data_IF_384797552713
#
_entry.id   IF_384797552713
#
_cell.length_a   1.000
_cell.length_b   1.000
_cell.length_c   1.000
_cell.angle_alpha   90.00
_cell.angle_beta   90.00
_cell.angle_gamma   90.00
#
_symmetry.space_group_name_H-M   'P 1'
#
loop_
_entity.id
_entity.type
_entity.pdbx_description
1 polymer ?
#
# COMPACT_ATOMS: atom_id res chain seq x y z
N UNK A 1 18.25 66.75 -32.81
CA UNK A 1 18.88 66.01 -33.34
C UNK A 1 18.28 65.38 -31.82
N UNK A 2 17.72 66.02 -30.33
CA UNK A 2 17.99 65.72 -29.48
C UNK A 2 16.14 65.24 -29.29
N UNK A 3 15.51 65.63 -29.93
CA UNK A 3 13.72 64.65 -29.95
C UNK A 3 13.93 63.53 -30.23
N UNK A 4 14.45 62.70 -31.57
CA UNK A 4 14.63 61.62 -32.26
C UNK A 4 15.34 60.80 -31.19
N UNK A 5 16.52 61.16 -30.41
CA UNK A 5 17.18 60.06 -29.63
C UNK A 5 16.07 59.91 -28.12
N UNK A 6 14.96 60.38 -27.75
CA UNK A 6 14.33 60.61 -26.90
C UNK A 6 13.04 59.18 -27.19
N UNK A 7 12.47 59.59 -28.54
CA UNK A 7 11.56 58.38 -29.26
C UNK A 7 12.04 57.12 -29.72
N UNK A 8 13.36 57.22 -29.82
CA UNK A 8 13.92 55.69 -30.13
C UNK A 8 14.61 55.44 -28.44
N UNK A 9 14.81 55.43 -27.62
CA UNK A 9 14.97 55.33 -26.36
C UNK A 9 13.02 55.01 -25.63
N UNK A 10 12.49 56.01 -25.77
CA UNK A 10 11.14 55.13 -25.78
C UNK A 10 10.06 54.13 -26.02
N UNK A 11 10.76 53.90 -27.73
CA UNK A 11 9.53 52.73 -28.13
C UNK A 11 11.07 51.67 -27.59
N UNK A 12 12.53 51.46 -27.90
CA UNK A 12 12.73 50.42 -27.51
C UNK A 12 12.92 50.13 -25.76
N UNK A 13 12.15 51.10 -25.09
CA UNK A 13 11.52 50.56 -23.49
C UNK A 13 10.19 49.98 -23.75
N UNK A 14 9.31 50.45 -24.50
CA UNK A 14 8.21 49.47 -24.34
C UNK A 14 8.80 48.36 -25.79
N UNK A 15 9.32 47.74 -26.26
CA UNK A 15 9.64 46.61 -27.30
C UNK A 15 10.38 45.52 -26.03
N UNK A 16 11.11 46.33 -25.25
CA UNK A 16 11.98 45.36 -23.68
C UNK A 16 10.38 44.56 -23.04
N UNK A 17 9.17 45.34 -22.63
CA UNK A 17 8.13 45.15 -21.93
C UNK A 17 7.57 43.77 -22.18
N UNK A 18 7.55 44.09 -24.15
CA UNK A 18 6.72 42.48 -24.55
C UNK A 18 6.99 41.12 -24.66
N UNK A 19 8.53 41.59 -24.45
CA UNK A 19 9.58 39.74 -24.46
C UNK A 19 9.61 39.40 -23.24
N UNK A 20 8.62 39.74 -21.94
CA UNK A 20 8.92 38.65 -20.88
C UNK A 20 8.16 38.02 -20.65
N UNK A 21 7.26 37.32 -22.12
CA UNK A 21 6.84 35.87 -21.92
C UNK A 21 7.89 35.12 -22.33
N UNK A 22 8.96 35.35 -23.07
CA UNK A 22 9.77 34.33 -23.77
C UNK A 22 11.02 33.60 -22.96
N UNK A 23 11.20 34.18 -21.38
CA UNK A 23 12.49 34.20 -20.79
C UNK A 23 12.28 32.36 -21.10
N UNK A 24 13.27 31.99 -20.68
CA UNK A 24 13.65 30.37 -20.17
C UNK A 24 13.11 30.20 -18.85
N UNK A 25 12.07 29.68 -18.16
CA UNK A 25 11.45 29.59 -17.06
C UNK A 25 11.45 27.86 -16.82
N UNK A 26 11.88 27.28 -15.73
CA UNK A 26 12.32 26.00 -14.93
C UNK A 26 10.20 25.40 -15.14
N UNK A 27 9.07 26.30 -15.67
CA UNK A 27 8.65 25.79 -15.33
C UNK A 27 6.61 26.52 -15.09
N UNK A 28 5.63 26.42 -15.23
CA UNK A 28 4.72 27.58 -14.55
C UNK A 28 4.89 28.48 -13.73
N UNK A 29 4.74 29.64 -14.06
CA UNK A 29 4.47 30.56 -12.30
C UNK A 29 3.13 30.04 -11.37
N UNK A 30 3.44 30.11 -10.46
CA UNK A 30 2.09 30.69 -9.55
C UNK A 30 0.76 31.10 -9.95
N UNK A 31 0.97 31.96 -10.41
CA UNK A 31 0.18 32.55 -11.08
C UNK A 31 -0.57 32.18 -12.31
N UNK A 32 0.12 31.05 -13.10
CA UNK A 32 -0.25 30.16 -14.53
C UNK A 32 -0.88 29.19 -13.93
N UNK A 33 -0.38 28.31 -12.69
CA UNK A 33 -1.44 26.87 -12.02
C UNK A 33 -2.78 28.02 -11.56
N UNK A 34 -2.66 28.68 -10.82
CA UNK A 34 -4.37 29.24 -10.44
C UNK A 34 -4.71 29.61 -11.74
N UNK A 35 -4.70 30.34 -12.69
CA UNK A 35 -5.64 30.80 -13.27
C UNK A 35 -5.92 29.48 -14.32
N UNK A 36 -5.01 28.80 -14.72
CA UNK A 36 -5.46 27.33 -15.51
C UNK A 36 -6.22 26.01 -14.67
N UNK A 37 -6.42 26.05 -13.52
CA UNK A 37 -7.50 25.81 -12.42
C UNK A 37 -8.44 26.63 -12.23
N UNK A 38 -8.84 27.76 -13.07
CA UNK A 38 -10.11 28.92 -12.54
C UNK A 38 -10.85 28.86 -14.84
N UNK A 39 -11.30 28.19 -14.20
CA UNK A 39 -12.67 28.25 -15.84
C UNK A 39 -12.46 29.68 -16.35
N UNK A 40 -12.01 30.11 -17.33
CA UNK A 40 -12.59 31.69 -18.16
C UNK A 40 -13.85 31.03 -18.53
N UNK A 41 -14.23 30.40 -19.04
CA UNK A 41 -15.58 29.75 -19.68
C UNK A 41 -16.26 28.60 -18.35
N UNK A 42 -17.54 29.53 -18.30
CA UNK A 42 -18.25 28.62 -17.74
C UNK A 42 -18.81 27.19 -18.26
N UNK A 43 -18.65 26.83 -19.65
CA UNK A 43 -18.95 26.03 -20.36
C UNK A 43 -18.18 24.67 -20.46
N UNK A 44 -16.45 25.22 -20.30
CA UNK A 44 -15.47 24.46 -19.56
C UNK A 44 -14.55 24.34 -18.90
N UNK A 45 -14.91 22.77 -18.41
CA UNK A 45 -14.76 22.23 -17.43
C UNK A 45 -13.00 22.52 -17.10
N UNK A 46 -12.65 23.09 -15.84
CA UNK A 46 -11.41 23.20 -15.22
C UNK A 46 -10.47 21.54 -15.67
N UNK A 47 -8.91 21.69 -16.04
CA UNK A 47 -8.22 20.88 -16.00
C UNK A 47 -7.83 19.83 -15.12
N UNK A 48 -8.31 20.77 -13.81
CA UNK A 48 -7.94 19.99 -12.68
C UNK A 48 -8.24 20.85 -11.45
N UNK A 49 -8.69 20.51 -10.10
CA UNK A 49 -9.34 20.87 -8.94
C UNK A 49 -7.88 21.82 -8.80
N UNK A 50 -8.47 23.01 -8.08
CA UNK A 50 -7.72 23.63 -7.35
C UNK A 50 -7.88 23.73 -5.87
N UNK A 51 -7.03 23.56 -4.88
CA UNK A 51 -7.65 23.49 -3.53
C UNK A 51 -6.48 23.94 -2.36
N UNK A 52 -6.70 25.29 -1.53
CA UNK A 52 -5.88 25.57 -0.52
C UNK A 52 -5.73 24.70 0.23
N UNK A 53 -4.54 24.74 0.83
CA UNK A 53 -4.06 23.60 2.11
C UNK A 53 -4.56 24.73 3.50
N UNK A 54 -5.48 24.05 4.11
CA UNK A 54 -6.13 24.28 5.47
C UNK A 54 -6.48 22.88 5.92
N UNK A 55 -7.13 23.82 7.04
CA UNK A 55 -7.66 22.70 7.89
C UNK A 55 -9.03 21.76 7.35
N UNK A 56 -9.37 22.22 6.58
CA UNK A 56 -10.44 21.46 6.39
C UNK A 56 -10.13 20.32 5.30
N UNK A 57 -9.21 21.02 4.12
CA UNK A 57 -9.10 20.33 3.21
C UNK A 57 -8.01 19.33 4.02
N UNK A 58 -7.18 19.33 4.93
CA UNK A 58 -6.17 18.29 5.47
C UNK A 58 -7.38 17.37 6.03
N UNK A 59 -8.31 18.06 6.60
CA UNK A 59 -9.12 17.07 7.42
C UNK A 59 -9.75 16.39 6.69
N UNK A 60 -10.30 16.03 5.38
CA UNK A 60 -10.86 15.41 4.27
C UNK A 60 -9.51 14.54 4.27
N UNK A 61 -8.29 14.67 4.70
CA UNK A 61 -7.45 13.81 3.51
C UNK A 61 -6.70 12.90 4.49
N UNK A 62 -6.89 13.04 5.93
CA UNK A 62 -7.11 12.11 7.51
C UNK A 62 -8.09 11.28 7.27
N UNK A 63 -9.05 11.65 7.20
CA UNK A 63 -10.36 11.17 7.01
C UNK A 63 -10.65 9.73 6.17
N UNK A 64 -9.58 10.38 4.86
CA UNK A 64 -9.81 9.31 3.64
C UNK A 64 -9.10 7.69 4.35
N UNK A 65 -10.17 6.88 4.30
CA UNK A 65 -9.91 5.60 4.38
C UNK A 65 -8.88 4.67 4.47
N UNK A 66 -7.29 4.62 4.98
CA UNK A 66 -6.47 4.07 4.35
C UNK A 66 -6.76 2.08 4.14
N UNK A 67 -6.09 1.96 3.07
CA UNK A 67 -5.99 0.37 3.22
C UNK A 67 -6.35 -0.27 4.79
N UNK A 68 -6.82 -1.33 5.69
CA UNK A 68 -7.18 -2.08 6.60
C UNK A 68 -7.60 -2.99 6.54
N UNK A 69 -6.73 -4.54 6.83
CA UNK A 69 -6.98 -5.62 6.86
C UNK A 69 -8.53 -6.13 8.03
N UNK A 70 -8.20 -5.35 9.33
CA UNK A 70 -9.13 -5.64 9.98
C UNK A 70 -10.59 -4.60 9.61
N UNK A 71 -10.65 -3.54 8.98
CA UNK A 71 -11.70 -3.03 8.49
C UNK A 71 -12.25 -3.53 7.18
N UNK A 72 -11.70 -4.37 6.06
CA UNK A 72 -12.10 -5.44 5.88
C UNK A 72 -12.46 -6.80 5.43
N UNK A 73 -11.37 -7.58 6.33
CA UNK A 73 -11.85 -8.77 6.52
C UNK A 73 -12.47 -9.49 8.15
N UNK A 74 -12.85 -7.85 8.93
CA UNK A 74 -13.07 -8.49 10.44
C UNK A 74 -12.18 -9.23 11.36
N UNK A 75 -11.40 -10.12 11.33
CA UNK A 75 -10.94 -11.63 11.85
C UNK A 75 -10.58 -11.21 13.44
N UNK A 76 -10.74 -11.01 13.90
CA UNK A 76 -10.48 -11.26 15.34
C UNK A 76 -10.63 -12.18 16.12
N UNK A 77 -11.49 -13.40 15.67
CA UNK A 77 -12.09 -14.52 16.60
C UNK A 77 -11.23 -15.18 15.58
N UNK A 78 -10.24 -16.60 16.78
CA UNK A 78 -10.43 -17.94 16.35
C UNK A 78 -10.57 -18.24 15.45
N UNK A 79 -10.49 -18.88 14.08
CA UNK A 79 -11.26 -19.37 13.44
C UNK A 79 -11.47 -20.82 14.28
N UNK A 80 -12.62 -21.31 13.62
CA UNK A 80 -13.33 -22.68 14.24
C UNK A 80 -12.07 -23.50 14.09
N UNK A 81 -12.22 -24.82 14.94
CA UNK A 81 -11.78 -26.05 14.51
C UNK A 81 -11.24 -26.39 13.25
N UNK A 82 -9.93 -26.82 12.86
CA UNK A 82 -9.95 -27.23 11.20
C UNK A 82 -10.67 -28.30 11.03
N UNK A 83 -11.51 -28.23 9.85
CA UNK A 83 -11.91 -29.52 9.16
C UNK A 83 -10.83 -30.39 8.31
N UNK A 84 -11.33 -31.41 8.29
CA UNK A 84 -10.85 -32.47 7.26
C UNK A 84 -10.92 -32.10 6.02
N UNK A 85 -9.81 -32.06 4.91
CA UNK A 85 -10.46 -31.72 3.33
C UNK A 85 -9.62 -33.02 2.77
N UNK A 86 -10.39 -33.34 1.49
CA UNK A 86 -9.50 -34.31 0.59
C UNK A 86 -8.21 -33.40 0.44
N UNK A 87 -6.78 -35.04 0.54
CA UNK A 87 -5.97 -34.34 0.47
C UNK A 87 -5.26 -34.89 1.63
N UNK A 88 -5.66 -34.25 3.01
CA UNK A 88 -5.39 -34.46 4.07
C UNK A 88 -4.98 -35.98 4.41
N UNK A 89 -3.59 -36.45 5.52
CA UNK A 89 -3.56 -37.66 5.56
C UNK A 89 -3.88 -37.84 7.03
N UNK A 90 -4.48 -38.87 7.44
CA UNK A 90 -5.28 -39.39 8.73
C UNK A 90 -4.79 -40.78 8.99
N UNK A 91 -4.16 -40.55 10.59
CA UNK A 91 -3.76 -42.12 11.40
C UNK A 91 -4.76 -42.17 12.04
N UNK A 92 -5.14 -43.61 11.63
CA UNK A 92 -6.20 -43.46 12.69
C UNK A 92 -5.90 -45.08 13.94
N UNK A 93 -5.97 -45.04 14.96
CA UNK A 93 -5.71 -45.75 15.99
C UNK A 93 -6.84 -46.28 16.60
N UNK A 94 -7.42 -48.10 16.15
CA UNK A 94 -8.33 -48.20 17.37
C UNK A 94 -8.12 -49.28 18.16
N UNK A 95 -8.89 -49.07 19.27
CA UNK A 95 -8.61 -49.86 20.79
C UNK A 95 -9.90 -50.83 20.88
N UNK A 96 -9.54 -52.11 21.02
CA UNK A 96 -10.99 -53.27 21.55
C UNK A 96 -10.47 -52.90 23.06
N UNK A 97 -11.78 -53.50 24.26
CA UNK A 97 -11.16 -53.82 25.29
C UNK A 97 -11.43 -55.14 25.98
N UNK A 98 -11.71 -56.13 24.86
CA UNK A 98 -11.18 -57.66 25.34
C UNK A 98 -10.29 -58.41 24.20
N UNK A 99 -10.01 -59.62 25.04
CA UNK A 99 -8.81 -60.20 24.10
C UNK A 99 -9.36 -61.44 23.31
N UNK A 100 -8.77 -61.56 21.96
CA UNK A 100 -9.50 -62.17 20.82
C UNK A 100 -10.63 -61.01 20.11
N UNK A 101 -10.94 -59.96 20.15
CA UNK A 101 -11.45 -58.92 19.26
C UNK A 101 -11.09 -58.91 17.72
N UNK A 102 -11.65 -58.13 16.95
CA UNK A 102 -11.38 -57.86 15.55
C UNK A 102 -10.10 -57.42 15.23
N UNK A 103 -9.42 -56.96 15.84
CA UNK A 103 -8.02 -55.88 16.31
C UNK A 103 -6.73 -56.85 17.04
N UNK A 104 -6.72 -58.26 17.23
CA UNK A 104 -6.36 -58.66 18.15
C UNK A 104 -5.00 -59.32 17.25
N UNK A 105 -3.94 -59.13 17.32
CA UNK A 105 -3.11 -60.19 17.18
C UNK A 105 -3.56 -61.89 17.17
N UNK A 106 -3.57 -62.57 16.40
CA UNK A 106 -3.87 -64.18 17.25
C UNK A 106 -2.55 -64.73 18.25
N UNK A 107 -2.62 -65.13 19.14
CA UNK A 107 -1.98 -65.04 20.49
C UNK A 107 -1.15 -66.80 20.24
N UNK A 108 0.45 -66.43 19.93
CA UNK A 108 0.90 -67.73 19.93
C UNK A 108 1.50 -67.93 21.42
N UNK A 109 0.60 -69.32 21.81
CA UNK A 109 0.97 -69.37 23.33
C UNK A 109 0.70 -69.25 24.26
N UNK A 110 -0.15 -67.53 24.52
CA UNK A 110 -0.01 -66.81 26.28
C UNK A 110 -1.51 -66.38 25.76
N UNK A 111 -2.17 -66.25 27.69
CA UNK A 111 -2.74 -65.73 28.41
C UNK A 111 -2.86 -64.01 27.75
N UNK A 112 -2.95 -63.49 26.82
CA UNK A 112 -3.11 -61.89 26.80
C UNK A 112 -4.00 -61.36 27.34
N UNK A 113 -3.58 -60.66 28.40
CA UNK A 113 -4.80 -60.02 29.61
C UNK A 113 -4.16 -58.23 29.15
N UNK A 114 -5.58 -57.61 28.72
CA UNK A 114 -5.43 -56.26 28.21
C UNK A 114 -6.36 -55.92 27.05
N UNK A 115 -5.92 -54.28 27.04
CA UNK A 115 -6.91 -53.89 25.58
C UNK A 115 -5.55 -54.02 24.44
N UNK A 116 -6.48 -54.33 23.48
CA UNK A 116 -5.90 -54.32 21.93
C UNK A 116 -5.57 -53.25 20.63
N UNK A 117 -4.35 -52.69 21.07
CA UNK A 117 -4.47 -51.17 19.64
C UNK A 117 -4.09 -51.83 18.19
N UNK A 118 -4.85 -51.52 17.55
CA UNK A 118 -4.34 -51.46 15.74
C UNK A 118 -3.90 -50.55 15.22
N UNK A 119 -2.87 -50.19 14.72
CA UNK A 119 -2.57 -48.92 14.20
C UNK A 119 -2.74 -48.72 12.74
N UNK A 120 -3.82 -48.05 11.97
CA UNK A 120 -4.24 -48.61 10.79
C UNK A 120 -2.82 -47.52 9.98
N UNK A 121 -2.47 -47.71 8.58
CA UNK A 121 -1.87 -46.71 8.38
C UNK A 121 -1.95 -45.57 7.70
N UNK A 122 -1.52 -44.33 7.71
CA UNK A 122 -1.92 -43.44 7.46
C UNK A 122 -2.32 -43.35 6.06
N UNK A 123 -3.82 -42.75 5.55
CA UNK A 123 -4.66 -42.50 4.62
C UNK A 123 -4.69 -41.31 4.32
N UNK A 124 -4.40 -41.09 2.70
CA UNK A 124 -4.64 -39.53 2.01
C UNK A 124 -6.56 -39.92 1.82
N UNK A 125 -7.02 -38.53 2.34
CA UNK A 125 -8.94 -38.59 2.03
C UNK A 125 -8.64 -38.42 0.54
N UNK A 126 -9.78 -39.04 0.19
CA UNK A 126 -9.63 -39.45 -1.26
C UNK A 126 -10.67 -38.69 -1.78
N UNK A 127 -10.62 -38.20 -3.28
CA UNK A 127 -11.66 -36.98 -3.91
C UNK A 127 -12.94 -36.82 -3.52
N UNK A 128 -13.60 -38.46 -3.19
CA UNK A 128 -14.71 -38.41 -2.74
C UNK A 128 -14.85 -38.06 -1.21
N UNK A 129 -13.95 -37.39 -0.35
CA UNK A 129 -13.62 -37.28 0.77
C UNK A 129 -13.75 -38.42 1.66
N UNK A 130 -13.61 -39.36 1.32
CA UNK A 130 -13.98 -40.52 2.30
C UNK A 130 -12.48 -41.14 2.69
N UNK A 131 -12.36 -42.10 3.45
CA UNK A 131 -11.45 -42.94 4.30
C UNK A 131 -11.64 -44.26 4.24
N UNK A 132 -11.05 -45.23 4.23
CA UNK A 132 -11.67 -46.54 4.35
C UNK A 132 -10.79 -47.18 6.05
N UNK A 133 -11.58 -47.43 6.63
CA UNK A 133 -11.39 -48.08 7.92
C UNK A 133 -11.93 -49.80 7.70
N UNK A 134 -10.51 -50.90 8.11
CA UNK A 134 -10.91 -52.28 8.36
C UNK A 134 -12.10 -52.47 9.10
N UNK A 135 -13.08 -53.11 8.67
CA UNK A 135 -14.48 -54.28 9.35
C UNK A 135 -15.40 -52.83 9.76
N UNK A 136 -14.97 -50.93 9.44
CA UNK A 136 -15.89 -50.18 9.80
C UNK A 136 -16.39 -49.84 7.90
N UNK A 137 -15.45 -49.70 7.27
CA UNK A 137 -15.34 -49.96 5.49
C UNK A 137 -15.35 -48.29 5.30
N UNK A 138 -15.84 -47.96 4.36
CA UNK A 138 -15.84 -46.30 3.66
C UNK A 138 -16.42 -45.81 4.72
N UNK A 139 -15.83 -44.15 5.12
CA UNK A 139 -16.29 -43.83 6.14
C UNK A 139 -16.25 -42.02 4.98
N UNK A 140 -16.92 -41.04 5.34
CA UNK A 140 -16.82 -40.21 4.50
C UNK A 140 -16.43 -39.17 5.69
N UNK A 141 -15.33 -38.17 5.35
CA UNK A 141 -14.43 -36.88 6.55
C UNK A 141 -14.57 -36.21 6.10
N UNK A 142 -14.39 -35.63 4.96
CA UNK A 142 -14.87 -34.10 4.81
C UNK A 142 -15.94 -33.64 5.31
N UNK A 143 -15.01 -32.46 6.03
CA UNK A 143 -15.70 -31.32 6.19
C UNK A 143 -16.05 -31.64 7.92
N UNK A 144 -15.42 -32.71 8.39
CA UNK A 144 -16.17 -33.08 9.88
C UNK A 144 -14.37 -32.77 10.64
N UNK A 145 -14.30 -32.80 11.66
CA UNK A 145 -13.20 -32.50 12.50
C UNK A 145 -13.13 -33.77 13.33
N UNK A 146 -11.51 -33.96 13.36
CA UNK A 146 -11.21 -35.31 14.13
C UNK A 146 -12.03 -35.93 15.37
N UNK A 147 -12.31 -35.57 16.33
CA UNK A 147 -13.94 -35.90 17.17
C UNK A 147 -14.94 -36.54 16.61
N UNK A 148 -15.61 -35.93 15.57
CA UNK A 148 -16.66 -36.26 14.66
C UNK A 148 -16.11 -37.77 14.24
N UNK A 149 -14.69 -37.51 13.39
CA UNK A 149 -14.76 -39.14 12.42
C UNK A 149 -13.97 -40.11 13.89
N UNK A 150 -13.49 -39.75 14.81
CA UNK A 150 -13.84 -40.67 15.86
C UNK A 150 -15.32 -41.79 15.93
N UNK A 151 -16.37 -40.71 16.50
CA UNK A 151 -17.39 -40.99 16.57
C UNK A 151 -18.21 -41.47 15.48
N UNK A 152 -17.79 -41.01 14.39
CA UNK A 152 -18.54 -42.02 13.11
C UNK A 152 -17.51 -43.32 13.23
N UNK A 153 -16.53 -43.54 13.16
CA UNK A 153 -15.68 -44.78 13.61
C UNK A 153 -15.88 -45.81 14.39
N UNK A 154 -16.41 -45.17 15.59
CA UNK A 154 -17.26 -45.95 16.50
C UNK A 154 -18.51 -46.58 16.46
N UNK A 155 -19.38 -45.62 15.75
CA UNK A 155 -20.50 -46.11 15.43
C UNK A 155 -20.50 -47.50 14.64
N UNK A 156 -19.71 -47.01 13.66
CA UNK A 156 -19.80 -48.26 12.41
C UNK A 156 -19.06 -49.79 12.87
N UNK A 157 -18.06 -49.75 13.92
CA UNK A 157 -17.93 -50.53 14.88
C UNK A 157 -18.63 -51.17 15.64
N UNK A 158 -19.21 -49.92 16.51
CA UNK A 158 -20.28 -51.02 17.16
C UNK A 158 -21.05 -52.09 16.66
N UNK A 159 -21.31 -53.36 17.68
CA UNK A 159 -21.91 -54.70 17.33
C UNK A 159 -21.00 -55.78 16.44
N UNK A 160 -19.58 -54.93 16.43
CA UNK A 160 -18.87 -55.75 15.23
C UNK A 160 -17.66 -55.90 16.17
N UNK A 161 -17.17 -54.81 17.25
CA UNK A 161 -16.01 -54.89 17.56
C UNK A 161 -16.74 -54.77 19.25
N UNK A 162 -15.46 -55.19 20.28
CA UNK A 162 -15.94 -55.06 21.81
C UNK A 162 -15.58 -53.58 22.37
N UNK A 163 -16.16 -53.14 22.50
CA UNK A 163 -16.23 -51.74 23.23
C UNK A 163 -15.42 -50.38 22.50
N UNK A 164 -15.44 -50.55 21.33
CA UNK A 164 -14.66 -50.22 20.01
C UNK A 164 -14.34 -48.66 20.93
N UNK A 165 -13.12 -48.05 20.61
CA UNK A 165 -12.14 -46.76 21.11
C UNK A 165 -11.40 -46.35 19.61
N UNK A 166 -12.00 -44.88 18.96
CA UNK A 166 -11.09 -44.65 17.91
C UNK A 166 -10.09 -43.43 17.72
N UNK A 167 -8.85 -43.26 17.73
CA UNK A 167 -8.49 -42.09 17.72
C UNK A 167 -8.12 -41.63 16.97
N UNK A 168 -8.57 -40.58 16.32
CA UNK A 168 -7.83 -39.84 14.54
C UNK A 168 -7.02 -38.95 14.54
N UNK A 169 -5.58 -39.15 14.56
CA UNK A 169 -4.95 -38.07 14.50
C UNK A 169 -4.40 -37.59 12.86
N UNK A 170 -4.22 -36.15 12.65
CA UNK A 170 -3.97 -35.65 11.10
C UNK A 170 -2.47 -35.64 11.12
N UNK A 171 -1.75 -36.49 10.33
CA UNK A 171 -0.19 -36.98 10.16
C UNK A 171 0.25 -35.84 8.57
N UNK A 172 -0.98 -35.62 8.09
CA UNK A 172 -0.63 -34.46 6.90
C UNK A 172 -1.77 -33.43 6.79
N UNK A 173 -1.24 -32.33 6.90
CA UNK A 173 -2.68 -31.24 6.67
C UNK A 173 -2.24 -30.39 5.51
N UNK A 174 -3.01 -31.01 4.44
CA UNK A 174 -2.46 -30.23 3.23
C UNK A 174 -3.92 -28.87 2.93
N UNK A 175 -5.38 -29.39 3.20
CA UNK A 175 -6.21 -28.46 3.18
C UNK A 175 -6.68 -27.46 3.72
N UNK A 176 -5.66 -26.92 5.25
CA UNK A 176 -5.84 -26.10 5.99
C UNK A 176 -4.69 -24.96 6.00
N UNK A 177 -4.05 -24.94 4.72
CA UNK A 177 -2.83 -24.30 4.49
C UNK A 177 -3.39 -23.29 4.04
N UNK A 178 -1.71 -21.75 4.28
CA UNK A 178 -1.86 -20.46 3.90
C UNK A 178 -0.38 -20.20 2.99
N UNK A 179 -0.56 -19.65 1.68
CA UNK A 179 0.74 -19.92 0.81
C UNK A 179 0.97 -18.48 1.02
N UNK A 180 2.75 -18.12 1.17
CA UNK A 180 3.38 -17.49 1.19
C UNK A 180 4.52 -16.94 0.81
N UNK A 181 4.30 -15.76 -0.09
CA UNK A 181 5.24 -15.83 -0.78
C UNK A 181 6.35 -14.31 -0.85
N UNK A 182 6.68 -14.27 -2.07
CA UNK A 182 7.58 -12.67 -2.22
C UNK A 182 8.77 -12.43 -1.41
N UNK A 183 8.59 -11.47 -0.81
CA UNK A 183 10.03 -10.71 -0.18
C UNK A 183 10.04 -11.82 1.17
N UNK A 184 9.82 -12.74 1.50
CA UNK A 184 9.94 -13.73 2.68
C UNK A 184 11.20 -14.68 2.64
N UNK A 185 11.96 -15.07 3.76
CA UNK A 185 12.92 -15.45 3.78
C UNK A 185 13.24 -17.16 2.81
N UNK A 186 11.68 -17.66 3.13
CA UNK A 186 11.55 -19.18 2.54
C UNK A 186 9.40 -18.66 2.49
N UNK A 187 9.52 -18.53 0.65
CA UNK A 187 8.35 -18.72 0.43
C UNK A 187 7.78 -20.01 0.69
N UNK A 188 6.72 -20.87 1.19
CA UNK A 188 6.13 -21.73 1.53
C UNK A 188 4.45 -21.60 1.85
N UNK A 189 3.87 -22.86 1.56
CA UNK A 189 2.52 -23.59 1.66
C UNK A 189 2.48 -23.81 3.13
N UNK A 190 2.17 -22.88 4.29
CA UNK A 190 2.38 -22.96 5.79
C UNK A 190 0.61 -23.94 6.35
N UNK A 191 0.97 -25.15 6.63
CA UNK A 191 -0.52 -25.35 7.38
C UNK A 191 -0.67 -24.73 8.92
N UNK A 192 -1.71 -24.50 8.79
CA UNK A 192 -2.25 -23.77 10.15
C UNK A 192 -2.65 -24.42 10.97
N UNK A 193 -2.41 -23.66 12.42
CA UNK A 193 -2.58 -24.86 13.68
C UNK A 193 -3.98 -24.87 14.17
N UNK A 194 -4.50 -25.46 14.97
CA UNK A 194 -5.58 -25.61 15.69
C UNK A 194 -5.78 -24.47 16.76
N UNK A 195 -5.07 -24.21 16.83
CA UNK A 195 -4.63 -22.26 17.66
C UNK A 195 -5.39 -21.05 16.77
N UNK A 196 -5.48 -21.47 15.50
CA UNK A 196 -5.51 -20.64 14.79
C UNK A 196 -4.31 -19.97 15.03
N UNK A 197 -3.67 -19.43 13.42
CA UNK A 197 -2.79 -18.30 13.33
C UNK A 197 -3.20 -17.17 12.89
N UNK A 198 -1.97 -16.06 13.16
CA UNK A 198 -2.16 -15.03 12.71
C UNK A 198 -0.91 -14.79 11.37
N UNK A 199 -1.35 -13.38 11.24
CA UNK A 199 -0.05 -12.91 10.15
C UNK A 199 1.28 -13.49 10.12
N UNK A 200 1.49 -12.81 11.71
CA UNK A 200 2.71 -12.69 11.78
C UNK A 200 3.31 -14.07 12.35
N UNK A 201 2.10 -14.66 12.97
CA UNK A 201 3.16 -15.76 13.08
C UNK A 201 3.32 -16.79 11.90
N UNK A 202 2.37 -16.41 10.98
CA UNK A 202 2.56 -17.05 9.63
C UNK A 202 3.90 -16.58 8.64
N UNK A 203 4.13 -15.02 9.11
CA UNK A 203 5.60 -14.76 8.39
C UNK A 203 6.73 -15.54 9.25
N UNK A 204 6.55 -15.36 10.79
CA UNK A 204 7.95 -15.99 11.24
C UNK A 204 8.15 -16.97 10.66
N UNK A 205 6.92 -18.07 10.64
CA UNK A 205 7.30 -19.51 10.65
C UNK A 205 8.10 -19.85 9.19
N UNK A 206 7.99 -18.62 8.13
CA UNK A 206 8.72 -18.60 7.43
C UNK A 206 10.39 -18.08 7.24
N UNK A 207 10.48 -17.62 8.10
CA UNK A 207 11.66 -16.88 8.44
C UNK A 207 11.53 -15.29 8.37
N UNK A 208 10.67 -14.85 8.30
CA UNK A 208 10.40 -13.58 8.06
C UNK A 208 10.29 -12.78 6.82
N UNK A 209 10.05 -11.46 6.71
CA UNK A 209 10.58 -10.70 5.43
C UNK A 209 12.18 -10.24 5.21
N UNK A 210 12.51 -10.49 4.14
CA UNK A 210 13.92 -9.95 3.54
C UNK A 210 14.24 -8.63 3.62
N UNK A 211 13.47 -8.67 3.16
CA UNK A 211 13.43 -6.62 2.49
C UNK A 211 13.25 -5.76 4.12
N UNK A 212 14.14 -4.40 3.85
CA UNK A 212 13.62 -3.99 5.14
C UNK A 212 11.76 -3.67 5.32
N UNK A 213 11.63 -3.39 6.78
CA UNK A 213 10.41 -3.45 7.10
C UNK A 213 9.54 -2.18 6.57
N UNK A 214 10.01 -1.32 6.30
CA UNK A 214 9.81 0.25 6.21
C UNK A 214 9.39 0.45 4.93
N UNK A 215 9.67 -0.94 3.71
CA UNK A 215 9.85 -0.66 2.15
C UNK A 215 9.00 -1.99 1.74
N UNK A 216 8.15 -2.65 2.97
CA UNK A 216 7.02 -3.89 3.02
C UNK A 216 6.22 -3.61 2.83
N UNK A 217 4.94 -4.28 1.75
CA UNK A 217 3.95 -4.60 1.97
C UNK A 217 3.21 -5.75 2.12
N UNK A 218 2.42 -5.89 2.97
CA UNK A 218 1.51 -7.21 3.13
C UNK A 218 0.70 -7.14 2.35
N UNK A 219 0.74 -8.15 1.30
CA UNK A 219 -1.31 -8.58 0.44
C UNK A 219 -2.00 -9.85 0.79
N UNK A 220 -2.61 -9.41 1.70
CA UNK A 220 -3.25 -10.65 1.76
C UNK A 220 -4.74 -10.93 0.74
N UNK A 221 -4.46 -11.58 0.04
CA UNK A 221 -5.83 -12.60 -0.82
C UNK A 221 -6.20 -13.29 -0.14
N UNK A 222 -7.70 -13.33 -0.05
CA UNK A 222 -8.63 -13.82 0.34
C UNK A 222 -10.01 -14.32 -0.45
N UNK A 223 -10.35 -15.44 -1.13
CA UNK A 223 -11.50 -15.62 -2.29
C UNK A 223 -10.82 -14.46 -3.18
N UNK A 224 -11.70 -13.79 -3.90
CA UNK A 224 -11.01 -12.65 -5.05
C UNK A 224 -10.95 -11.51 -4.87
N UNK A 225 -10.40 -11.18 -3.26
CA UNK A 225 -10.17 -9.42 -2.36
C UNK A 225 -9.10 -9.67 -2.33
N UNK A 226 -8.29 -8.83 -2.55
CA UNK A 226 -6.43 -8.60 -1.66
C UNK A 226 -6.97 -6.73 -1.39
N UNK A 227 -5.96 -6.79 -0.28
CA UNK A 227 -5.76 -5.66 0.55
C UNK A 227 -4.63 -5.65 0.90
N UNK A 228 -3.96 -4.61 0.55
CA UNK A 228 -2.59 -4.14 0.65
C UNK A 228 -2.37 -3.52 1.80
N UNK A 229 -1.50 -3.67 2.68
CA UNK A 229 -1.07 -2.69 3.96
C UNK A 229 0.70 -2.76 3.86
N UNK A 230 0.88 -1.51 4.75
CA UNK A 230 2.57 -1.34 4.93
C UNK A 230 2.73 -2.65 6.18
N UNK A 231 3.98 -3.21 6.25
CA UNK A 231 4.28 -4.32 7.07
C UNK A 231 4.24 -3.34 8.49
N UNK A 232 4.57 -2.00 8.49
CA UNK A 232 5.22 -1.85 9.80
C UNK A 232 3.54 -1.11 10.23
N UNK A 233 2.70 -1.37 9.86
CA UNK A 233 1.03 -0.70 10.23
C UNK A 233 0.83 -1.89 10.81
N UNK A 234 1.10 -3.00 11.00
CA UNK A 234 0.65 -4.63 11.49
C UNK A 234 1.46 -4.63 12.73
N UNK A 235 3.33 -4.30 12.56
CA UNK A 235 3.43 -3.96 13.53
C UNK A 235 2.88 -2.94 15.13
N UNK A 236 2.95 -1.73 14.37
CA UNK A 236 1.86 -0.84 15.05
C UNK A 236 0.84 -0.89 15.40
N UNK A 237 -0.21 -1.36 14.84
CA UNK A 237 -1.74 -1.65 15.05
C UNK A 237 -1.57 -3.09 15.16
N UNK A 238 -1.84 -4.11 16.76
CA UNK A 238 -2.17 -5.40 16.59
C UNK A 238 -3.47 -5.46 16.26
N UNK A 239 -4.29 -4.71 15.73
CA UNK A 239 -5.67 -4.67 15.45
C UNK A 239 -5.71 -5.47 13.76
N UNK A 240 -4.47 -4.83 13.08
CA UNK A 240 -4.50 -5.39 11.52
C UNK A 240 -3.76 -7.16 11.51
N UNK A 241 -3.31 -6.99 12.91
CA UNK A 241 -2.38 -8.45 12.53
C UNK A 241 -3.82 -9.56 12.77
N UNK A 242 -4.40 -10.22 11.48
CA UNK A 242 -6.07 -10.86 12.11
C UNK A 242 -5.98 -12.27 11.78
N UNK A 243 -6.56 -13.14 11.94
CA UNK A 243 -6.41 -14.68 11.91
C UNK A 243 -6.40 -15.15 10.41
N UNK A 244 -5.28 -15.50 9.80
CA UNK A 244 -5.55 -16.38 8.48
C UNK A 244 -6.16 -17.18 8.34
N UNK A 245 -7.24 -17.76 7.08
CA UNK A 245 -7.82 -19.07 6.89
C UNK A 245 -7.14 -20.02 5.93
N UNK A 246 -7.48 -21.21 6.24
CA UNK A 246 -7.84 -21.88 4.67
C UNK A 246 -7.69 -21.58 3.23
N UNK A 247 -6.90 -21.51 2.55
CA UNK A 247 -6.53 -20.53 1.28
C UNK A 247 -6.67 -19.51 1.10
N UNK A 248 -5.97 -18.96 1.96
CA UNK A 248 -5.50 -17.40 2.33
C UNK A 248 -3.97 -17.63 1.51
N UNK A 249 -4.27 -16.82 0.66
CA UNK A 249 -2.31 -15.97 0.39
C UNK A 249 -2.25 -14.95 1.03
N UNK A 250 -0.88 -14.96 1.41
CA UNK A 250 0.21 -13.41 1.96
C UNK A 250 1.10 -13.80 0.89
N UNK A 251 1.01 -12.67 0.25
CA UNK A 251 2.16 -12.15 -0.69
C UNK A 251 2.84 -10.68 0.35
N UNK A 252 4.77 -10.99 0.95
CA UNK A 252 5.50 -9.73 0.91
C UNK A 252 6.01 -8.65 -0.57
N UNK A 253 5.59 -7.71 -0.72
CA UNK A 253 5.48 -7.30 -1.88
C UNK A 253 6.90 -5.84 -1.51
N UNK A 254 8.04 -5.40 -1.83
CA UNK A 254 8.80 -4.61 -1.74
C UNK A 254 8.17 -3.36 -2.61
N UNK A 255 7.87 -2.88 -2.85
CA UNK A 255 6.97 -1.09 -2.96
C UNK A 255 7.14 -0.29 -2.85
N UNK A 256 8.99 0.38 -2.75
CA UNK A 256 9.13 1.77 -2.42
C UNK A 256 8.31 3.09 -3.21
N UNK A 257 7.71 3.90 -2.05
CA UNK A 257 6.78 4.87 -2.69
C UNK A 257 7.73 6.02 -3.11
N UNK A 258 7.08 6.68 -3.85
CA UNK A 258 7.87 7.68 -4.56
C UNK A 258 7.54 8.83 -5.09
N UNK A 259 7.49 9.93 -4.45
CA UNK A 259 6.99 11.50 -4.52
C UNK A 259 8.22 12.22 -5.83
N UNK A 260 7.66 12.77 -6.96
CA UNK A 260 8.35 13.58 -7.83
C UNK A 260 9.09 15.54 -7.13
N UNK A 261 10.01 15.89 -6.88
CA UNK A 261 10.10 17.14 -6.84
C UNK A 261 10.64 17.98 -7.72
N UNK A 262 9.85 19.07 -8.45
CA UNK A 262 10.59 19.71 -9.23
C UNK A 262 10.20 21.73 -9.16
N UNK A 263 11.12 22.21 -9.76
CA UNK A 263 10.54 23.26 -10.12
C UNK A 263 11.91 24.10 -9.01
N UNK A 264 11.61 25.01 -8.20
CA UNK A 264 12.60 25.97 -7.64
C UNK A 264 12.87 25.30 -5.74
N UNK A 265 13.65 24.10 -6.33
CA UNK A 265 13.88 23.45 -5.13
C UNK A 265 15.27 22.38 -5.39
N UNK A 266 16.28 22.30 -4.37
CA UNK A 266 17.71 21.97 -4.64
C UNK A 266 18.09 21.09 -5.20
N UNK A 267 16.74 19.76 -5.19
CA UNK A 267 17.12 18.49 -5.81
C UNK A 267 15.11 18.65 -6.57
N UNK A 268 15.73 18.46 -7.99
CA UNK A 268 14.50 18.30 -8.94
C UNK A 268 14.83 16.68 -9.19
N UNK A 269 14.31 15.15 -8.66
CA UNK A 269 14.17 14.34 -8.41
C UNK A 269 13.30 13.56 -8.01
N UNK A 270 13.10 12.13 -8.32
CA UNK A 270 12.08 11.28 -7.59
C UNK A 270 13.16 10.99 -6.66
N UNK A 271 11.85 10.85 -5.23
CA UNK A 271 12.34 10.78 -3.90
C UNK A 271 11.64 9.34 -3.70
N UNK A 272 12.15 8.37 -2.52
CA UNK A 272 11.89 7.38 -2.24
C UNK A 272 11.90 7.82 -1.19
N UNK A 273 10.03 7.30 -0.14
CA UNK A 273 9.91 6.97 1.52
C UNK A 273 9.21 5.88 1.84
N UNK A 274 8.97 5.89 2.87
CA UNK A 274 8.65 4.98 3.69
C UNK A 274 7.56 4.44 3.19
N UNK A 275 6.80 2.64 3.69
CA UNK A 275 5.74 2.27 2.96
C UNK A 275 4.38 2.92 3.99
N UNK A 276 4.80 3.61 5.21
CA UNK A 276 4.00 3.85 5.95
C UNK A 276 3.65 5.08 5.79
N UNK A 277 4.71 6.25 4.51
CA UNK A 277 3.79 6.90 4.46
C UNK A 277 4.80 8.33 5.02
N UNK A 278 4.50 9.29 4.69
CA UNK A 278 5.21 10.74 5.14
C UNK A 278 4.54 11.99 5.40
N UNK A 279 4.81 12.87 6.40
CA UNK A 279 4.31 14.25 5.91
C UNK A 279 4.46 14.95 4.98
N UNK A 280 3.92 16.14 4.17
CA UNK A 280 4.32 17.21 3.38
C UNK A 280 5.80 17.83 3.72
N UNK A 281 5.87 18.05 4.98
CA UNK A 281 7.11 19.10 5.39
C UNK A 281 7.86 18.46 5.53
N UNK A 282 8.07 16.75 5.77
CA UNK A 282 9.03 15.82 5.37
C UNK A 282 9.66 15.51 4.26
N UNK A 283 8.53 15.90 3.39
CA UNK A 283 8.87 15.54 1.53
C UNK A 283 8.99 16.43 1.47
N UNK A 284 9.08 17.56 1.54
CA UNK A 284 9.96 18.96 1.08
C UNK A 284 11.30 19.32 1.77
N UNK A 285 11.22 18.62 3.02
CA UNK A 285 12.70 18.31 3.38
C UNK A 285 13.32 17.44 3.01
N UNK A 286 13.22 16.42 2.16
CA UNK A 286 14.10 15.54 1.59
C UNK A 286 14.28 15.85 0.31
N UNK A 287 13.11 16.59 -0.56
CA UNK A 287 13.37 17.68 -1.44
C UNK A 287 14.63 18.47 -1.74
N UNK A 288 15.26 19.06 0.30
CA UNK A 288 16.16 20.16 0.58
C UNK A 288 15.63 21.57 0.51
N UNK A 289 14.29 21.26 0.82
CA UNK A 289 13.54 22.60 1.18
C UNK A 289 13.39 23.70 -0.41
N UNK A 290 13.12 24.84 -0.52
CA UNK A 290 13.20 25.60 -1.11
C UNK A 290 14.44 26.24 -1.22
N UNK A 291 14.41 26.75 -2.65
CA UNK A 291 15.47 27.58 -2.80
C UNK A 291 15.47 29.19 -2.32
N UNK A 292 16.09 29.37 -1.62
CA UNK A 292 16.24 30.83 -0.86
C UNK A 292 15.82 32.53 -1.88
N UNK A 293 16.88 31.91 -2.85
CA UNK A 293 16.78 33.25 -3.75
C UNK A 293 16.16 32.85 -5.31
N UNK A 294 15.29 32.01 -5.10
CA UNK A 294 14.41 31.29 -6.63
C UNK A 294 13.29 30.97 -6.53
N UNK A 295 12.72 30.40 -5.47
CA UNK A 295 11.38 30.07 -4.92
C UNK A 295 10.16 30.81 -4.36
N UNK A 296 9.17 30.70 -4.81
CA UNK A 296 7.97 31.13 -4.20
C UNK A 296 7.18 30.92 -2.86
N UNK A 297 7.89 30.79 -1.98
CA UNK A 297 7.12 30.17 -0.46
C UNK A 297 5.27 30.20 -0.91
N UNK A 298 4.60 31.48 -1.85
CA UNK A 298 3.11 31.49 -1.58
C UNK A 298 3.02 30.08 -2.64
N UNK A 299 3.96 29.68 -3.44
CA UNK A 299 4.02 28.78 -4.95
C UNK A 299 3.98 27.45 -4.81
N UNK A 300 3.66 26.93 -3.93
CA UNK A 300 4.01 25.69 -3.78
C UNK A 300 3.10 24.33 -3.60
N UNK A 301 3.10 24.08 -4.60
CA UNK A 301 1.60 23.09 -4.59
C UNK A 301 2.08 21.59 -4.64
N UNK A 302 1.62 20.19 -4.16
CA UNK A 302 0.81 18.74 -4.35
C UNK A 302 0.10 18.63 -5.30
N UNK A 303 0.62 18.06 -6.72
CA UNK A 303 -0.59 17.33 -7.96
C UNK A 303 -0.94 16.23 -7.66
N UNK A 304 -1.99 15.66 -7.44
CA UNK A 304 -2.43 14.60 -7.16
C UNK A 304 -3.50 13.93 -8.07
N UNK A 305 -3.81 12.87 -8.02
CA UNK A 305 -4.55 12.13 -8.65
C UNK A 305 -5.73 11.33 -7.29
N UNK A 306 -7.40 12.01 -7.28
CA UNK A 306 -7.81 11.81 -6.23
C UNK A 306 -9.17 10.80 -6.65
N UNK A 307 -9.51 9.97 -5.80
CA UNK A 307 -11.19 9.35 -6.15
C UNK A 307 -12.21 10.30 -5.93
N UNK A 308 -13.32 10.54 -7.04
CA UNK A 308 -14.24 11.64 -7.02
C UNK A 308 -14.71 12.03 -5.72
N UNK A 309 -14.94 11.34 -4.95
CA UNK A 309 -15.04 10.99 -3.58
C UNK A 309 -14.84 12.05 -2.76
N UNK A 310 -13.37 12.26 -3.15
CA UNK A 310 -12.76 12.69 -2.17
C UNK A 310 -12.51 14.59 -2.80
N UNK A 311 -12.76 14.60 -4.15
CA UNK A 311 -12.37 15.74 -4.85
C UNK A 311 -13.96 16.33 -4.74
N UNK A 312 -15.05 15.73 -4.50
CA UNK A 312 -16.45 16.56 -4.26
C UNK A 312 -16.65 16.98 -2.57
N UNK A 313 -15.85 16.08 -1.96
CA UNK A 313 -15.76 16.73 -0.84
C UNK A 313 -14.94 17.86 -0.41
N UNK A 314 -13.88 18.56 -1.04
CA UNK A 314 -12.95 19.64 -1.19
C UNK A 314 -13.32 20.33 -2.14
N UNK A 315 -14.33 20.26 -3.24
CA UNK A 315 -15.50 21.10 -3.84
C UNK A 315 -16.54 20.45 -4.34
N UNK A 316 -17.98 20.51 -3.60
CA UNK A 316 -19.14 20.06 -4.65
C UNK A 316 -19.11 20.58 -5.28
N UNK A 317 -19.05 21.68 -5.84
CA UNK A 317 -19.49 22.13 -7.12
C UNK A 317 -18.85 22.26 -8.59
N UNK A 318 -17.36 21.48 -8.34
CA UNK A 318 -16.71 21.29 -9.23
C UNK A 318 -16.78 20.17 -10.09
N UNK A 319 -17.17 20.38 -12.02
CA UNK A 319 -17.96 19.78 -12.45
C UNK A 319 -17.03 18.38 -13.07
N UNK A 320 -17.44 17.50 -12.83
CA UNK A 320 -17.15 16.07 -13.17
C UNK A 320 -18.14 15.22 -13.98
N UNK A 321 -17.36 14.73 -15.25
CA UNK A 321 -17.68 14.22 -15.96
C UNK A 321 -18.35 12.78 -15.75
N UNK A 322 -19.40 12.36 -16.30
CA UNK A 322 -20.40 11.34 -16.06
C UNK A 322 -19.27 9.96 -16.06
N UNK A 323 -19.01 9.16 -14.95
CA UNK A 323 -18.21 7.88 -15.31
C UNK A 323 -16.80 7.59 -14.75
N UNK A 324 -16.62 9.48 -14.79
CA UNK A 324 -15.33 9.41 -14.59
C UNK A 324 -14.57 9.42 -12.69
N UNK A 325 -13.68 8.40 -12.54
CA UNK A 325 -13.42 7.50 -11.47
C UNK A 325 -12.87 8.31 -10.39
N UNK A 326 -11.79 9.30 -11.52
CA UNK A 326 -10.93 10.12 -10.41
C UNK A 326 -10.67 11.78 -11.53
N UNK A 327 -9.92 12.32 -10.15
CA UNK A 327 -9.81 13.82 -10.50
C UNK A 327 -8.55 14.47 -10.15
N UNK A 328 -7.94 15.18 -11.55
CA UNK A 328 -7.15 15.56 -11.26
C UNK A 328 -6.82 16.95 -9.94
N UNK A 329 -6.41 16.64 -8.91
CA UNK A 329 -6.17 18.38 -8.13
C UNK A 329 -4.99 18.72 -7.93
N UNK A 330 -4.92 19.75 -7.26
CA UNK A 330 -3.98 20.75 -7.22
C UNK A 330 -3.77 21.47 -5.69
N UNK A 331 -3.06 20.87 -4.60
CA UNK A 331 -3.39 21.85 -3.55
C UNK A 331 -2.37 22.82 -3.32
N UNK A 332 -2.47 24.30 -3.11
CA UNK A 332 -1.44 25.34 -3.42
C UNK A 332 -1.45 25.23 -1.70
N UNK A 333 0.19 25.13 -1.39
CA UNK A 333 0.40 25.78 0.03
C UNK A 333 1.39 26.62 0.06
N UNK A 334 0.95 27.83 0.80
CA UNK A 334 1.69 29.32 1.28
C UNK A 334 2.36 29.11 2.23
N UNK A 335 3.52 28.27 2.48
CA UNK A 335 4.61 28.47 3.36
C UNK A 335 4.80 29.89 3.96
N UNK A 336 4.76 31.00 3.55
CA UNK A 336 5.02 32.10 4.26
C UNK A 336 4.05 32.27 5.46
N UNK A 337 2.79 31.37 5.70
CA UNK A 337 2.01 31.76 6.97
C UNK A 337 2.84 30.32 7.49
N UNK A 338 3.25 30.51 8.74
CA UNK A 338 3.17 29.98 9.69
C UNK A 338 2.40 29.15 9.81
N UNK A 339 1.42 29.00 10.53
CA UNK A 339 0.26 28.04 10.48
C UNK A 339 0.49 26.82 9.37
N UNK A 340 0.63 27.35 8.29
CA UNK A 340 0.68 26.55 7.31
C UNK A 340 1.61 25.00 7.51
N UNK A 341 2.98 25.58 8.09
CA UNK A 341 3.80 24.73 8.43
C UNK A 341 3.52 23.30 9.53
N UNK A 342 2.10 23.15 10.73
CA UNK A 342 1.01 22.88 10.98
C UNK A 342 0.78 21.95 10.25
N UNK A 343 -0.23 22.78 9.32
CA UNK A 343 -0.97 21.91 8.13
C UNK A 343 -0.20 20.93 7.51
N UNK A 344 0.92 21.44 7.40
CA UNK A 344 1.59 20.51 6.33
C UNK A 344 2.66 19.00 6.39
N UNK A 345 2.78 19.19 8.23
CA UNK A 345 2.91 18.08 9.15
C UNK A 345 1.60 17.11 8.78
N UNK A 346 0.44 17.53 8.68
CA UNK A 346 -0.85 16.61 8.84
C UNK A 346 -0.98 16.57 7.52
N UNK A 347 -0.34 17.00 6.65
CA UNK A 347 -1.37 16.42 5.31
C UNK A 347 0.37 15.03 4.68
N UNK A 348 -0.47 14.15 4.26
CA UNK A 348 -0.19 12.69 3.89
C UNK A 348 0.44 13.09 2.69
N UNK A 349 1.26 13.13 2.23
CA UNK A 349 2.05 12.72 0.71
C UNK A 349 1.89 11.46 0.41
N UNK A 350 1.49 11.10 -0.91
CA UNK A 350 0.77 9.70 -1.16
C UNK A 350 2.17 9.11 -2.12
N UNK A 351 2.29 8.10 -2.74
CA UNK A 351 3.10 7.42 -3.87
C UNK A 351 2.63 8.25 -4.82
N UNK A 352 3.53 8.61 -5.84
CA UNK A 352 3.41 9.25 -7.02
C UNK A 352 2.84 10.74 -7.09
N UNK A 353 3.47 11.48 -6.10
CA UNK A 353 2.51 13.08 -5.72
C UNK A 353 3.84 13.96 -6.85
N UNK A 354 3.06 14.62 -7.20
CA UNK A 354 4.38 15.67 -7.41
C UNK A 354 4.11 17.00 -7.16
N UNK A 355 5.78 17.16 -6.40
CA UNK A 355 5.60 18.13 -5.46
C UNK A 355 6.24 19.12 -6.18
N UNK A 356 5.68 20.50 -6.89
CA UNK A 356 6.09 22.00 -7.43
C UNK A 356 6.23 22.60 -6.67
N UNK A 357 7.84 23.36 -6.86
CA UNK A 357 7.98 24.90 -6.42
C UNK A 357 8.17 25.95 -7.22
N UNK A 358 6.90 26.61 -7.33
CA UNK A 358 7.20 27.53 -8.38
C UNK A 358 8.69 28.74 -8.02
N UNK A 359 8.95 29.38 -8.90
CA UNK A 359 9.79 30.24 -9.00
C UNK A 359 8.96 31.65 -8.59
N UNK A 360 10.04 32.54 -8.27
CA UNK A 360 9.63 34.00 -7.77
C UNK A 360 9.48 34.87 -8.82
N UNK A 361 8.32 35.52 -8.50
CA UNK A 361 8.47 36.49 -9.62
C UNK A 361 9.86 37.77 -9.91
N UNK A 362 10.44 37.92 -8.67
CA UNK A 362 11.46 38.49 -8.69
C UNK A 362 12.78 37.83 -9.03
N UNK A 363 12.94 36.21 -9.42
CA UNK A 363 13.58 36.04 -10.24
C UNK A 363 13.64 35.71 -11.69
N UNK A 364 12.08 36.39 -12.30
CA UNK A 364 12.06 35.93 -13.46
C UNK A 364 12.33 37.60 -14.05
N UNK A 365 12.52 38.63 -12.97
CA UNK A 365 13.06 40.25 -13.21
C UNK A 365 14.29 40.34 -13.50
N UNK A 366 15.12 39.48 -12.52
CA UNK A 366 16.44 39.16 -12.21
C UNK A 366 17.34 38.66 -13.35
N UNK A 367 16.51 37.66 -14.14
CA UNK A 367 16.67 37.00 -15.45
C UNK A 367 16.82 38.05 -16.42
N UNK A 368 15.53 38.81 -16.63
CA UNK A 368 15.29 40.19 -17.13
C UNK A 368 16.88 40.80 -17.68
N UNK A 369 16.92 41.61 -15.92
CA UNK A 369 17.77 42.61 -15.71
C UNK A 369 19.28 42.19 -16.49
N UNK A 370 19.58 40.82 -15.79
CA UNK A 370 20.89 40.01 -16.76
C UNK A 370 20.96 40.12 -17.99
N UNK A 371 19.88 39.89 -18.31
CA UNK A 371 19.99 39.64 -19.92
C UNK A 371 20.20 41.17 -20.70
N UNK A 372 19.28 42.10 -20.13
CA UNK A 372 19.58 43.27 -20.31
C UNK A 372 20.75 44.26 -19.81
N UNK A 373 21.75 44.16 -18.80
CA UNK A 373 22.60 44.23 -18.70
C UNK A 373 24.14 43.58 -19.31
N UNK A 374 23.87 42.00 -19.68
CA UNK A 374 24.68 41.36 -20.64
C UNK A 374 24.58 42.20 -21.88
N UNK A 375 23.69 42.95 -22.80
CA UNK A 375 23.56 43.53 -23.91
C UNK A 375 23.59 44.64 -23.87
N UNK A 376 24.05 45.75 -22.74
CA UNK A 376 24.22 47.03 -22.78
C UNK A 376 25.18 47.12 -22.35
N UNK A 377 25.95 46.69 -21.65
CA UNK A 377 27.42 46.61 -20.71
C UNK A 377 28.44 46.51 -22.23
N UNK A 378 28.32 46.05 -23.37
CA UNK A 378 29.45 46.26 -23.83
C UNK A 378 29.39 47.12 -24.73
N UNK A 379 28.51 47.79 -24.65
CA UNK A 379 27.89 49.34 -25.55
C UNK A 379 28.51 50.55 -24.63
N UNK A 380 28.49 50.42 -23.21
CA UNK A 380 28.81 51.37 -22.19
C UNK A 380 30.45 51.28 -22.52
N UNK A 381 31.06 50.16 -22.88
CA UNK A 381 32.34 50.41 -22.49
C UNK A 381 33.33 50.59 -23.87
N UNK A 382 32.34 50.62 -25.03
CA UNK A 382 32.60 51.09 -26.59
C UNK A 382 32.68 52.27 -26.33
N UNK A 383 31.55 53.20 -25.85
CA UNK A 383 31.46 54.08 -25.82
C UNK A 383 32.11 55.31 -24.84
N UNK A 384 32.75 54.54 -23.41
CA UNK A 384 33.94 55.31 -22.95
C UNK A 384 35.19 54.96 -23.44
N UNK A 385 35.58 53.69 -23.98
CA UNK A 385 36.78 53.75 -24.97
C UNK A 385 36.83 54.76 -26.07
N UNK A 386 35.84 55.25 -26.75
CA UNK A 386 35.53 56.28 -27.56
C UNK A 386 36.03 57.73 -26.98
N UNK A 387 35.72 57.72 -25.84
CA UNK A 387 35.74 59.31 -25.48
C UNK A 387 37.16 59.57 -24.68
N UNK A 388 37.80 58.28 -24.91
CA UNK A 388 39.20 58.52 -24.33
C UNK A 388 40.50 58.31 -25.32
N UNK A 389 39.95 58.98 -26.88
CA UNK A 389 41.11 58.49 -28.03
C UNK A 389 40.85 60.47 -28.54
N UNK A 390 40.53 61.34 -27.88
CA UNK A 390 40.54 62.91 -28.20
C UNK A 390 41.77 63.21 -27.17
#
# INVERSE_FOLDING_TARGET
MRFWLSIAAVSGLAAATAGCSSLPSQGPSALDIVQQGTPVDPDVAPHFLITDLNEYSVSVLEHTPLPSLYGRFGDHRAPPSPVIGVGDSLSVTVWEAAAGGLFSAPALGGVTTGSHSSIIPAQVVARDGSITVPYAGRIRVVGLTPPQVEAAIVERLSGKAIEPQALVSLSGNISNTVTVTGEVTAGARVPLTTRGDRILDVIASVGGVRAPVHAVFLALTRGNMTVKVPMEALLKDPRENIYLRPGDVLTAVLDPQTFTAFGSTPRNALVSFDAIGISLEEAVAKAGGLLDLSADPQGVFVLRVEPVAVARQLNPDYPIAPGQPLVNVVYRINLKDANTYFLARRFPVRNKDVIYVAASPSTELQKALVLFNSVTSPAYTAVAGASLVK
#
